data_IF_109903274362
#
_entry.id   IF_109903274362
#
_cell.length_a   1.000
_cell.length_b   1.000
_cell.length_c   1.000
_cell.angle_alpha   90.00
_cell.angle_beta   90.00
_cell.angle_gamma   90.00
#
_symmetry.space_group_name_H-M   'P 1'
#
loop_
_entity.id
_entity.type
_entity.pdbx_description
1 polymer ?
#
# COMPACT_ATOMS: atom_id res chain seq x y z
N UNK A 1 -16.82 -1.25 -16.49
CA UNK A 1 -15.93 -2.78 -15.87
C UNK A 1 -14.12 -2.90 -17.41
N UNK A 2 -13.64 -2.36 -17.94
CA UNK A 2 -12.97 -2.58 -19.18
C UNK A 2 -11.93 -2.92 -18.21
N UNK A 3 -10.98 -2.28 -17.34
CA UNK A 3 -9.83 -2.39 -16.53
C UNK A 3 -9.58 -3.72 -15.64
N UNK A 4 -10.63 -4.66 -15.41
CA UNK A 4 -10.57 -5.47 -14.80
C UNK A 4 -10.38 -7.20 -16.18
N UNK A 5 -10.78 -6.87 -17.17
CA UNK A 5 -10.52 -7.99 -18.25
C UNK A 5 -9.15 -7.55 -18.73
N UNK A 6 -8.39 -6.25 -18.77
CA UNK A 6 -6.87 -6.27 -19.10
C UNK A 6 -6.22 -6.96 -18.22
N UNK A 7 -6.49 -7.08 -16.85
CA UNK A 7 -5.67 -7.88 -15.95
C UNK A 7 -5.95 -8.92 -15.39
N UNK A 8 -6.69 -10.01 -16.06
CA UNK A 8 -6.89 -11.20 -15.89
C UNK A 8 -7.35 -11.93 -14.46
N UNK A 9 -7.96 -10.85 -13.70
CA UNK A 9 -8.15 -10.69 -12.27
C UNK A 9 -9.94 -10.79 -12.33
N UNK A 10 -10.18 -12.00 -11.29
CA UNK A 10 -11.12 -12.09 -10.92
C UNK A 10 -11.61 -10.94 -10.03
N UNK A 11 -13.28 -10.09 -9.95
CA UNK A 11 -13.72 -9.04 -9.03
C UNK A 11 -13.05 -9.46 -7.77
N UNK A 12 -12.98 -10.35 -6.94
CA UNK A 12 -12.69 -10.41 -5.91
C UNK A 12 -11.40 -10.21 -5.34
N UNK A 13 -10.19 -10.49 -6.15
CA UNK A 13 -8.80 -10.44 -6.50
C UNK A 13 -8.49 -9.12 -6.19
N UNK A 14 -9.03 -8.37 -7.41
CA UNK A 14 -9.01 -6.56 -7.77
C UNK A 14 -9.57 -5.63 -6.38
N UNK A 15 -10.74 -6.53 -5.86
CA UNK A 15 -11.47 -5.84 -4.78
C UNK A 15 -10.68 -6.01 -3.01
N UNK A 16 -10.04 -7.36 -3.01
CA UNK A 16 -9.62 -7.45 -1.89
C UNK A 16 -8.14 -6.46 -2.12
N UNK A 17 -7.33 -6.55 -3.15
CA UNK A 17 -6.34 -5.42 -3.61
C UNK A 17 -6.44 -4.26 -3.28
N UNK A 18 -7.49 -3.86 -3.90
CA UNK A 18 -8.03 -2.40 -3.32
C UNK A 18 -7.93 -1.94 -1.76
N UNK A 19 -8.83 -3.10 -1.05
CA UNK A 19 -9.35 -2.92 0.27
C UNK A 19 -7.50 -2.84 1.14
N UNK A 20 -6.71 -3.64 0.76
CA UNK A 20 -5.38 -3.51 1.20
C UNK A 20 -4.59 -2.56 0.99
N UNK A 21 -4.87 -2.02 -0.10
CA UNK A 21 -3.92 -0.75 -0.37
C UNK A 21 -4.51 0.41 0.56
N UNK A 22 -5.64 0.35 0.45
CA UNK A 22 -6.62 1.31 1.14
C UNK A 22 -5.98 1.44 3.24
N UNK A 23 -5.98 -0.05 3.75
CA UNK A 23 -5.59 -0.35 4.69
C UNK A 23 -4.35 0.25 5.14
N UNK A 24 -3.14 0.07 4.39
CA UNK A 24 -1.87 0.20 4.19
C UNK A 24 -1.77 1.83 4.38
N UNK A 25 -2.37 2.47 3.51
CA UNK A 25 -2.41 3.62 3.70
C UNK A 25 -3.14 4.29 4.84
N UNK A 26 -3.98 3.71 5.10
CA UNK A 26 -4.75 4.72 6.66
C UNK A 26 -4.05 4.26 7.51
N UNK A 27 -3.22 3.14 7.96
CA UNK A 27 -2.44 2.87 8.83
C UNK A 27 -0.75 3.88 8.76
N UNK A 28 -0.62 3.85 7.44
CA UNK A 28 0.79 4.88 7.23
C UNK A 28 0.29 6.38 7.61
N UNK A 29 -0.71 6.63 7.82
CA UNK A 29 -1.00 8.50 7.67
C UNK A 29 -1.36 8.45 9.45
N UNK A 30 -1.54 7.43 9.64
CA UNK A 30 -2.07 7.19 11.25
C UNK A 30 -0.21 7.42 11.90
N UNK A 31 0.58 6.48 11.08
CA UNK A 31 2.33 6.47 11.63
C UNK A 31 2.85 7.73 11.05
N UNK A 32 2.53 8.66 10.06
CA UNK A 32 3.00 10.01 9.84
C UNK A 32 2.31 11.28 10.99
N UNK A 33 1.07 10.93 11.19
CA UNK A 33 0.48 11.54 12.21
C UNK A 33 1.18 11.51 13.85
N UNK A 34 1.61 10.22 14.17
CA UNK A 34 2.40 10.31 15.27
C UNK A 34 3.59 10.79 15.37
N UNK A 35 4.60 10.39 14.10
CA UNK A 35 5.97 10.90 13.94
C UNK A 35 5.52 12.59 13.62
N UNK A 36 4.30 13.11 13.52
CA UNK A 36 4.77 14.53 13.21
C UNK A 36 4.40 15.19 14.83
N UNK A 37 3.81 14.28 16.24
CA UNK A 37 3.99 14.99 16.89
C UNK A 37 4.70 14.23 18.22
N UNK A 38 5.44 13.31 17.78
CA UNK A 38 6.61 12.58 18.49
C UNK A 38 8.13 12.24 17.36
N UNK A 39 8.96 13.23 17.11
CA UNK A 39 9.86 13.26 15.54
C UNK A 39 10.66 12.15 15.70
N UNK A 40 11.03 12.20 17.58
CA UNK A 40 12.31 10.89 17.48
C UNK A 40 11.58 9.15 17.02
N UNK A 41 10.54 9.06 17.08
CA UNK A 41 9.58 7.71 16.19
C UNK A 41 9.22 7.50 15.11
N UNK A 42 9.58 6.74 15.15
CA UNK A 42 8.82 6.03 13.17
C UNK A 42 9.32 7.48 11.91
N UNK A 43 10.96 7.18 11.82
CA UNK A 43 11.50 8.65 11.13
C UNK A 43 10.91 7.88 9.20
N UNK A 44 11.32 6.54 9.49
CA UNK A 44 10.93 6.08 8.16
C UNK A 44 9.40 5.37 7.56
N UNK A 45 8.17 6.00 8.48
CA UNK A 45 6.61 5.91 8.78
C UNK A 45 6.47 6.20 6.92
N UNK A 46 6.78 7.09 6.22
CA UNK A 46 6.47 7.49 5.10
C UNK A 46 6.94 6.17 3.99
N UNK A 47 8.30 6.34 3.99
CA UNK A 47 9.06 5.38 2.96
C UNK A 47 8.49 3.95 3.24
N UNK A 48 8.07 3.75 4.67
CA UNK A 48 7.95 2.34 4.56
C UNK A 48 6.36 1.82 4.25
N UNK A 49 5.35 2.99 4.35
CA UNK A 49 4.08 3.34 4.21
C UNK A 49 4.14 2.88 2.45
N UNK A 50 4.82 3.79 1.48
CA UNK A 50 5.07 3.73 -0.22
C UNK A 50 5.37 2.29 -0.56
N UNK A 51 6.53 2.08 0.21
CA UNK A 51 6.97 0.72 0.22
C UNK A 51 5.77 -0.81 0.23
N UNK A 52 5.56 -0.34 1.14
CA UNK A 52 4.17 -1.58 1.08
C UNK A 52 3.08 -1.22 0.64
N UNK A 53 2.52 -0.38 -0.23
CA UNK A 53 1.61 -0.08 -0.91
C UNK A 53 2.28 -0.60 -2.41
N UNK A 54 3.61 -0.08 -2.75
CA UNK A 54 3.80 -0.96 -3.71
C UNK A 54 3.80 -2.34 -3.79
N UNK A 55 4.00 -3.12 -2.66
CA UNK A 55 3.75 -4.51 -3.11
C UNK A 55 2.64 -5.10 -3.00
N UNK A 56 1.55 -4.30 -2.54
CA UNK A 56 0.53 -4.61 -2.89
C UNK A 56 0.06 -4.37 -4.59
N UNK A 57 0.20 -3.32 -4.92
CA UNK A 57 0.50 -3.18 -6.66
C UNK A 57 0.88 -3.73 -6.98
N UNK A 58 2.24 -3.80 -7.45
CA UNK A 58 3.57 -4.59 -8.15
C UNK A 58 3.47 -6.42 -7.87
N UNK A 59 3.20 -6.45 -6.68
CA UNK A 59 3.31 -7.68 -5.81
C UNK A 59 4.91 -7.85 -5.59
N UNK A 60 5.36 -8.93 -5.02
CA UNK A 60 6.54 -8.99 -4.29
C UNK A 60 7.90 -9.63 -5.06
N UNK A 61 7.71 -9.80 -6.21
CA UNK A 61 8.68 -10.41 -7.07
C UNK A 61 9.37 -9.50 -8.43
N UNK A 62 9.07 -8.24 -7.94
CA UNK A 62 9.48 -6.61 -8.87
C UNK A 62 9.77 -5.91 -8.24
N UNK A 63 10.07 -6.31 -7.30
CA UNK A 63 11.54 -5.36 -6.43
C UNK A 63 12.95 -5.61 -6.44
N UNK A 64 13.00 -6.62 -7.44
CA UNK A 64 14.65 -7.24 -7.71
C UNK A 64 15.24 -6.69 -9.03
N UNK A 65 14.40 -5.77 -9.77
CA UNK A 65 14.85 -5.03 -11.29
C UNK A 65 15.39 -3.87 -10.98
#
# INVERSE_FOLDING_TARGET
MGHLKDSNTGYFKHLFRAWKLAFTFFIGSIRCLMHGIIPEIDTECARKTVSKANNVIIGPNELLE
#
